data_IF_520286576593
#
_entry.id   IF_520286576593
#
_cell.length_a   1.000
_cell.length_b   1.000
_cell.length_c   1.000
_cell.angle_alpha   90.00
_cell.angle_beta   90.00
_cell.angle_gamma   90.00
#
_symmetry.space_group_name_H-M   'P 1'
#
loop_
_entity.id
_entity.type
_entity.pdbx_description
1 polymer ?
#
# COMPACT_ATOMS: atom_id res chain seq x y z
N UNK A 1 9.08 22.52 12.72
CA UNK A 1 9.20 21.26 12.71
C UNK A 1 7.94 20.70 13.74
N UNK A 2 7.10 20.19 13.26
CA UNK A 2 6.18 19.58 13.73
C UNK A 2 6.41 18.27 13.94
N UNK A 3 6.54 17.76 15.16
CA UNK A 3 6.65 16.47 15.59
C UNK A 3 5.40 15.63 15.38
N UNK A 4 5.74 14.65 14.26
CA UNK A 4 3.98 14.14 14.27
C UNK A 4 4.37 13.00 15.35
N UNK A 5 3.11 12.16 15.82
CA UNK A 5 2.49 11.73 16.95
C UNK A 5 2.61 10.31 16.25
N UNK A 6 3.73 9.18 16.17
CA UNK A 6 3.68 8.72 14.52
C UNK A 6 3.35 7.18 16.01
N UNK A 7 2.27 6.86 15.99
CA UNK A 7 1.54 5.59 16.38
C UNK A 7 1.82 4.45 15.43
N UNK A 8 2.86 3.87 16.38
CA UNK A 8 3.70 2.39 15.45
C UNK A 8 2.39 1.68 16.26
N UNK A 9 1.77 0.95 14.81
CA UNK A 9 0.96 -0.78 15.19
C UNK A 9 1.87 -1.57 14.19
N UNK A 10 2.67 -2.24 14.87
CA UNK A 10 3.82 -3.18 14.91
C UNK A 10 2.50 -4.07 14.83
N UNK A 11 2.91 -4.98 13.42
CA UNK A 11 2.22 -6.52 13.10
C UNK A 11 3.09 -7.26 13.32
N UNK A 12 3.33 -8.29 13.85
CA UNK A 12 4.48 -9.50 13.75
C UNK A 12 3.84 -10.49 13.06
N UNK A 13 4.46 -10.41 11.45
CA UNK A 13 4.48 -11.58 10.58
C UNK A 13 5.62 -12.60 10.70
N UNK A 14 5.00 -14.17 10.83
CA UNK A 14 5.94 -15.36 11.19
C UNK A 14 7.52 -14.82 10.05
N UNK A 15 7.44 -14.21 9.24
CA UNK A 15 8.55 -14.48 7.85
C UNK A 15 9.38 -12.95 7.89
N UNK A 16 9.12 -12.04 9.17
CA UNK A 16 9.47 -11.00 8.92
C UNK A 16 8.08 -9.79 9.88
N UNK A 17 8.63 -8.57 10.80
CA UNK A 17 7.84 -7.98 10.96
C UNK A 17 7.49 -6.77 9.68
N UNK A 18 6.42 -6.23 10.14
CA UNK A 18 5.13 -5.40 9.43
C UNK A 18 5.15 -4.79 9.80
N UNK A 19 5.66 -3.02 9.67
CA UNK A 19 5.17 -2.30 10.76
C UNK A 19 3.93 -1.21 9.93
N UNK A 20 3.02 -1.04 10.48
CA UNK A 20 1.74 0.14 9.79
C UNK A 20 2.19 1.57 10.55
N UNK A 21 2.20 2.25 9.41
CA UNK A 21 2.52 4.03 9.67
C UNK A 21 1.32 4.49 9.44
N UNK A 22 0.64 5.35 10.02
CA UNK A 22 -0.63 6.15 9.44
C UNK A 22 -0.38 7.85 9.20
N UNK A 23 -0.75 7.89 8.17
CA UNK A 23 -0.59 9.47 8.04
C UNK A 23 -2.05 10.13 7.72
N UNK A 24 -2.15 11.40 8.91
CA UNK A 24 -4.10 11.55 8.97
C UNK A 24 -4.10 12.71 7.53
N UNK A 25 -3.65 12.88 6.23
CA UNK A 25 -3.89 13.95 5.67
C UNK A 25 -3.64 13.59 3.85
N UNK A 26 -5.04 13.09 3.63
CA UNK A 26 -5.02 12.97 2.42
C UNK A 26 -4.81 14.15 1.35
N UNK A 27 -4.21 14.04 0.19
CA UNK A 27 -4.64 14.79 -0.87
C UNK A 27 -4.24 14.15 -2.54
N UNK A 28 -5.55 14.20 -3.08
CA UNK A 28 -5.61 13.57 -4.17
C UNK A 28 -4.57 13.09 -5.28
N UNK A 29 -4.33 11.91 -5.77
CA UNK A 29 -3.18 11.55 -6.61
C UNK A 29 -3.65 11.61 -8.14
N UNK A 30 -4.24 12.61 -8.88
CA UNK A 30 -5.06 12.56 -9.96
C UNK A 30 -3.65 13.27 -10.85
N UNK A 31 -3.70 12.19 -12.84
CA UNK A 31 -3.27 12.76 -13.45
C UNK A 31 -3.03 14.00 -13.42
N UNK A 32 -1.54 14.86 -13.41
CA UNK A 32 -1.81 15.79 -13.75
C UNK A 32 -1.80 17.44 -12.31
N UNK A 33 -1.89 16.11 -11.16
CA UNK A 33 -2.48 16.80 -10.20
C UNK A 33 -1.40 17.46 -9.14
N UNK A 34 -1.53 18.45 -8.36
CA UNK A 34 -0.56 18.65 -7.23
C UNK A 34 0.72 17.68 -6.83
N UNK A 35 0.19 16.45 -6.69
CA UNK A 35 0.87 15.26 -6.26
C UNK A 35 1.55 14.94 -7.17
N UNK A 36 1.19 14.78 -8.73
CA UNK A 36 1.95 13.98 -9.69
C UNK A 36 3.57 14.77 -9.67
N UNK A 37 3.44 16.48 -9.53
CA UNK A 37 4.34 17.27 -9.74
C UNK A 37 5.01 16.86 -8.62
N UNK A 38 4.53 17.00 -7.44
CA UNK A 38 6.04 16.62 -6.13
C UNK A 38 6.24 15.27 -6.37
N UNK A 39 5.29 14.27 -6.41
CA UNK A 39 6.17 12.77 -6.45
C UNK A 39 7.42 12.41 -7.70
N UNK A 40 6.76 13.19 -9.02
CA UNK A 40 7.50 12.94 -10.34
C UNK A 40 9.25 13.07 -10.16
N UNK A 41 9.10 13.99 -9.45
CA UNK A 41 11.05 14.37 -9.14
C UNK A 41 11.78 13.62 -7.64
N UNK A 42 10.82 12.69 -7.47
CA UNK A 42 11.54 11.95 -5.79
C UNK A 42 11.40 10.78 -6.51
N UNK A 43 10.71 10.32 -7.13
CA UNK A 43 10.67 8.46 -7.61
C UNK A 43 11.95 7.82 -7.54
N UNK A 44 12.96 8.54 -7.91
CA UNK A 44 14.09 7.67 -7.75
C UNK A 44 15.08 7.80 -6.89
N UNK A 45 14.30 8.08 -5.57
CA UNK A 45 15.28 8.06 -4.54
C UNK A 45 14.96 6.78 -3.71
N UNK A 46 15.92 6.52 -2.70
CA UNK A 46 15.93 5.62 -1.71
C UNK A 46 14.42 5.23 -1.28
N UNK A 47 14.09 3.85 -1.29
CA UNK A 47 13.08 3.66 -0.34
C UNK A 47 12.74 4.33 0.90
N UNK A 48 13.43 4.43 1.87
CA UNK A 48 13.62 4.76 2.95
C UNK A 48 13.32 6.13 2.92
N UNK A 49 14.07 7.08 2.35
CA UNK A 49 13.84 8.10 2.16
C UNK A 49 12.34 8.90 1.75
N UNK A 50 12.25 7.98 0.34
CA UNK A 50 10.73 7.67 -0.63
C UNK A 50 9.58 7.80 0.51
N UNK A 51 9.60 6.60 1.28
CA UNK A 51 8.90 6.64 2.27
C UNK A 51 9.04 8.12 3.30
N UNK A 52 9.95 8.64 3.77
CA UNK A 52 9.80 9.82 4.78
C UNK A 52 8.83 10.60 3.95
N UNK A 53 8.98 11.01 2.84
CA UNK A 53 8.91 12.15 2.06
C UNK A 53 7.25 12.17 1.67
N UNK A 54 6.69 10.38 1.78
CA UNK A 54 5.24 10.60 1.56
C UNK A 54 4.66 10.57 2.91
N UNK A 55 5.28 10.52 3.69
CA UNK A 55 4.60 10.53 5.24
C UNK A 55 4.76 12.22 5.81
N UNK A 56 5.86 12.68 5.26
CA UNK A 56 5.58 14.16 5.66
C UNK A 56 4.58 14.63 4.79
N UNK A 57 3.95 14.28 3.31
CA UNK A 57 3.19 14.99 2.82
C UNK A 57 1.57 14.68 2.97
N UNK A 58 1.66 13.74 4.16
CA UNK A 58 0.01 12.95 4.37
C UNK A 58 -0.41 11.86 3.75
N UNK A 59 0.48 11.36 3.05
CA UNK A 59 0.02 9.98 2.63
C UNK A 59 0.29 8.50 3.83
N UNK A 60 -0.78 8.01 3.64
CA UNK A 60 -0.48 6.69 4.34
C UNK A 60 0.38 5.72 3.86
N UNK A 61 0.94 4.88 4.54
CA UNK A 61 2.42 4.09 4.10
C UNK A 61 2.47 2.37 4.99
N UNK A 62 2.49 1.41 4.19
CA UNK A 62 2.73 0.32 5.12
C UNK A 62 4.38 0.03 4.77
N UNK A 63 4.94 -0.12 5.43
CA UNK A 63 6.50 -1.01 5.32
C UNK A 63 6.89 -2.31 5.69
N UNK A 64 7.32 -2.77 5.34
CA UNK A 64 7.63 -4.44 5.74
C UNK A 64 9.35 -3.81 6.04
N UNK A 65 9.75 -4.97 7.11
CA UNK A 65 11.31 -4.70 7.25
C UNK A 65 11.71 -6.07 7.62
N UNK A 66 12.80 -6.66 7.28
CA UNK A 66 13.45 -8.17 7.73
C UNK A 66 14.59 -7.83 8.75
N UNK A 67 14.26 -7.86 9.91
CA UNK A 67 15.32 -7.03 11.30
C UNK A 67 15.30 -5.93 11.11
N UNK A 68 16.65 -5.14 10.85
CA UNK A 68 16.49 -3.70 10.76
C UNK A 68 16.61 -3.45 8.80
N UNK A 69 16.78 -4.44 8.12
CA UNK A 69 16.88 -4.37 7.18
C UNK A 69 15.28 -3.56 6.07
N UNK A 70 15.17 -2.66 5.66
CA UNK A 70 14.16 -2.28 5.23
C UNK A 70 13.64 -3.19 3.72
N UNK A 71 12.61 -3.64 3.32
CA UNK A 71 12.07 -4.61 2.62
C UNK A 71 11.32 -3.61 0.96
N UNK A 72 10.32 -2.94 1.89
CA UNK A 72 9.41 -2.30 1.01
C UNK A 72 8.66 -1.72 1.52
N UNK A 73 7.54 -0.48 0.50
CA UNK A 73 6.45 -0.35 1.44
C UNK A 73 5.43 -0.49 0.29
N UNK A 74 4.16 -0.15 0.86
CA UNK A 74 2.68 0.11 -0.08
C UNK A 74 2.61 1.72 0.37
N UNK A 75 2.14 2.74 -0.36
CA UNK A 75 1.61 3.70 0.11
C UNK A 75 0.39 4.05 -0.77
N UNK A 76 -0.20 4.76 -0.18
CA UNK A 76 -1.85 4.95 -0.58
C UNK A 76 -2.38 5.87 0.36
N UNK A 77 -4.07 5.92 -0.33
CA UNK A 77 -4.74 7.06 0.66
C UNK A 77 -5.96 6.97 0.70
N UNK A 78 -6.71 7.17 1.64
CA UNK A 78 -8.28 7.15 2.26
C UNK A 78 -9.08 7.96 1.11
N UNK A 79 -9.85 7.23 0.17
CA UNK A 79 -10.91 8.11 0.04
C UNK A 79 -12.23 7.84 0.29
N UNK A 80 -13.29 9.14 1.02
CA UNK A 80 -14.54 8.91 1.61
C UNK A 80 -15.48 9.40 0.52
N UNK A 81 -16.20 8.51 -0.28
CA UNK A 81 -17.33 9.17 -1.22
C UNK A 81 -18.46 8.29 -0.46
N UNK A 82 -19.96 9.06 -0.07
CA UNK A 82 -21.01 8.79 0.25
C UNK A 82 -20.99 8.17 1.81
N UNK A 83 -19.85 8.18 2.25
CA UNK A 83 -19.80 7.32 4.02
C UNK A 83 -18.78 6.19 3.19
N UNK A 84 -18.99 5.82 2.28
CA UNK A 84 -18.16 4.61 1.87
C UNK A 84 -16.23 4.68 1.88
N UNK A 85 -15.96 4.03 2.53
CA UNK A 85 -14.23 3.99 2.48
C UNK A 85 -13.41 3.58 2.31
N UNK A 86 -12.58 4.19 0.82
CA UNK A 86 -11.64 3.34 -0.26
C UNK A 86 -10.52 3.69 0.20
N UNK A 87 -9.64 2.77 -0.25
CA UNK A 87 -7.92 3.09 -0.27
C UNK A 87 -7.95 2.87 -1.97
N UNK A 88 -6.87 4.03 -2.29
CA UNK A 88 -6.10 3.91 -3.06
C UNK A 88 -4.91 4.50 -3.41
N UNK A 89 -4.09 2.92 -3.62
CA UNK A 89 -3.00 2.63 -3.98
C UNK A 89 -2.43 3.26 -4.99
N UNK A 90 -1.01 4.43 -4.71
CA UNK A 90 -0.72 4.80 -5.89
C UNK A 90 0.95 4.78 -6.16
N UNK A 91 1.22 3.74 -5.11
CA UNK A 91 2.64 3.29 -5.14
C UNK A 91 3.03 1.91 -4.37
N UNK A 92 3.68 1.15 -4.99
CA UNK A 92 4.33 -0.18 -4.57
C UNK A 92 5.84 -0.76 -4.82
N UNK A 93 6.66 -0.45 -3.79
CA UNK A 93 7.93 -0.44 -3.78
C UNK A 93 8.59 -1.20 -3.00
N UNK A 94 9.37 -2.29 -3.21
CA UNK A 94 10.30 -3.29 -2.83
C UNK A 94 11.50 -3.21 -3.60
N UNK A 95 12.40 -3.51 -2.38
CA UNK A 95 14.16 -3.30 -2.52
C UNK A 95 14.59 -4.37 -3.17
N UNK A 96 15.23 -4.03 -4.29
CA UNK A 96 15.81 -4.73 -5.33
C UNK A 96 16.37 -6.15 -5.14
N UNK A 97 17.09 -5.83 -3.89
CA UNK A 97 17.51 -6.88 -3.06
C UNK A 97 16.50 -8.16 -2.42
N UNK A 98 15.00 -7.44 -2.23
CA UNK A 98 14.23 -8.40 -2.02
C UNK A 98 13.07 -8.71 -3.29
N UNK A 99 13.35 -8.29 -4.30
CA UNK A 99 12.73 -8.84 -5.49
C UNK A 99 12.36 -9.75 -6.01
N UNK A 100 11.09 -10.42 -6.44
CA UNK A 100 10.84 -11.40 -7.08
C UNK A 100 10.60 -12.44 -5.94
N UNK A 101 10.62 -12.02 -4.66
CA UNK A 101 10.56 -13.06 -3.38
C UNK A 101 9.09 -13.18 -3.00
N UNK A 102 7.92 -12.56 -3.62
CA UNK A 102 6.51 -12.40 -3.34
C UNK A 102 6.66 -10.93 -1.76
N UNK A 103 7.43 -10.27 -1.89
CA UNK A 103 7.39 -9.20 -0.66
C UNK A 103 6.23 -8.43 -1.08
N UNK A 104 6.36 -7.57 -2.47
CA UNK A 104 4.48 -7.23 -2.73
C UNK A 104 3.67 -7.78 -2.66
N UNK A 105 3.17 -8.72 -3.12
CA UNK A 105 2.07 -9.84 -2.60
C UNK A 105 1.11 -9.99 -1.49
N UNK A 106 3.28 -10.13 -0.51
CA UNK A 106 2.45 -9.89 0.73
C UNK A 106 2.55 -8.71 1.64
N UNK A 107 2.81 -7.32 1.49
CA UNK A 107 2.08 -6.35 1.63
C UNK A 107 0.97 -5.96 1.35
N UNK A 108 0.67 -6.56 -0.26
CA UNK A 108 -0.79 -6.32 -0.22
C UNK A 108 -1.79 -6.94 0.36
N UNK A 109 -2.00 -8.50 0.52
CA UNK A 109 -2.56 -9.44 1.90
C UNK A 109 -2.85 -8.67 2.82
N UNK A 110 -1.33 -7.91 3.66
CA UNK A 110 -1.53 -7.21 4.57
C UNK A 110 -2.67 -6.26 4.81
N UNK A 111 -2.53 -4.97 3.52
CA UNK A 111 -3.17 -4.21 3.27
C UNK A 111 -4.53 -4.52 2.92
N UNK A 112 -4.60 -5.58 2.49
CA UNK A 112 -6.03 -6.06 2.46
C UNK A 112 -6.76 -6.88 3.98
N UNK A 113 -5.91 -7.48 4.39
CA UNK A 113 -6.70 -7.81 5.88
C UNK A 113 -6.74 -6.82 6.44
N UNK A 114 -5.82 -5.59 6.57
CA UNK A 114 -6.37 -4.13 7.33
C UNK A 114 -7.74 -3.68 7.04
N UNK A 115 -7.83 -3.58 5.74
CA UNK A 115 -8.78 -3.19 5.15
C UNK A 115 -10.03 -3.46 5.52
N UNK A 116 -10.11 -4.88 5.82
CA UNK A 116 -11.19 -5.46 6.21
C UNK A 116 -11.49 -5.33 7.51
N UNK A 117 -10.25 -5.44 8.39
CA UNK A 117 -10.24 -4.64 9.72
C UNK A 117 -11.21 -3.16 10.07
N UNK A 118 -10.95 -2.74 9.29
CA UNK A 118 -11.04 -0.99 9.13
C UNK A 118 -12.54 -1.24 8.21
N UNK A 119 -13.07 -1.67 8.16
CA UNK A 119 -14.37 -1.50 7.35
C UNK A 119 -14.26 -1.00 6.12
N UNK A 120 -13.21 -0.88 5.64
CA UNK A 120 -12.69 -0.47 4.29
C UNK A 120 -13.97 -0.90 3.17
N UNK A 121 -14.33 -0.46 2.38
CA UNK A 121 -15.09 -0.72 0.98
C UNK A 121 -14.50 -1.80 -0.05
N UNK A 122 -13.30 -1.06 -0.65
CA UNK A 122 -12.26 -1.60 -1.43
C UNK A 122 -11.53 -0.93 -1.34
N UNK A 123 -10.05 -1.57 -2.04
CA UNK A 123 -9.20 -1.19 -2.36
C UNK A 123 -8.22 -0.65 -4.08
N UNK A 124 -8.56 0.24 -4.66
CA UNK A 124 -7.83 0.30 -5.80
C UNK A 124 -6.45 0.37 -6.26
N UNK A 125 -6.05 -0.43 -6.90
CA UNK A 125 -4.36 -0.23 -7.11
C UNK A 125 -3.80 0.46 -8.40
N UNK A 126 -4.78 1.53 -8.82
CA UNK A 126 -4.26 2.54 -9.63
C UNK A 126 -4.70 2.15 -11.10
N UNK A 127 -4.50 3.00 -12.31
CA UNK A 127 -4.61 2.35 -13.50
C UNK A 127 -4.22 1.49 -14.34
N UNK A 128 -3.90 0.72 -13.73
CA UNK A 128 -3.04 -0.55 -14.12
C UNK A 128 -2.69 -0.12 -15.69
N UNK A 129 -1.24 -0.15 -15.53
CA UNK A 129 -0.05 0.36 -16.11
C UNK A 129 1.20 -1.03 -16.55
N UNK A 130 1.40 -1.22 -14.99
CA UNK A 130 2.65 -1.93 -14.99
C UNK A 130 2.47 -3.70 -14.65
N UNK A 131 2.99 -4.59 -15.83
CA UNK A 131 2.58 -5.94 -15.63
C UNK A 131 2.33 -6.73 -14.26
N UNK A 132 3.74 -6.29 -13.64
CA UNK A 132 3.69 -6.88 -12.13
C UNK A 132 2.22 -6.32 -10.90
N UNK A 133 1.96 -5.49 -11.54
CA UNK A 133 0.16 -5.36 -10.61
C UNK A 133 -0.68 -6.53 -10.96
N UNK A 134 -0.91 -7.07 -12.18
CA UNK A 134 -2.04 -8.48 -12.86
C UNK A 134 -1.07 -9.08 -12.24
N UNK A 135 0.44 -9.80 -12.10
CA UNK A 135 0.73 -10.45 -11.47
C UNK A 135 0.56 -10.78 -10.07
N UNK A 136 0.44 -9.98 -9.12
CA UNK A 136 0.23 -9.29 -7.91
C UNK A 136 -1.26 -9.67 -7.61
N UNK A 137 -2.24 -9.16 -8.29
CA UNK A 137 -4.01 -9.45 -8.02
C UNK A 137 -4.02 -10.56 -8.23
N UNK A 138 -3.36 -11.44 -10.01
CA UNK A 138 -3.71 -13.19 -10.30
C UNK A 138 -3.40 -14.19 -8.70
N UNK A 139 -2.14 -13.79 -8.34
CA UNK A 139 -1.68 -14.56 -7.10
C UNK A 139 -2.34 -14.46 -6.02
N UNK A 140 -2.81 -13.30 -5.64
CA UNK A 140 -3.96 -12.59 -4.21
C UNK A 140 -4.96 -13.52 -4.69
N UNK A 141 -5.64 -13.56 -5.76
CA UNK A 141 -7.23 -14.03 -6.06
C UNK A 141 -6.84 -15.61 -5.91
N UNK A 142 -5.88 -16.34 -6.39
CA UNK A 142 -5.61 -17.51 -6.32
C UNK A 142 -5.48 -18.17 -4.69
N UNK A 143 -4.71 -17.45 -4.08
CA UNK A 143 -4.54 -17.59 -2.41
C UNK A 143 -5.67 -17.52 -1.65
N UNK A 144 -6.28 -15.97 -1.95
CA UNK A 144 -7.23 -15.43 -0.83
C UNK A 144 -7.95 -16.83 -0.64
N UNK A 145 -8.41 -18.16 -0.77
CA UNK A 145 -9.65 -19.04 -0.39
C UNK A 145 -8.66 -19.90 1.16
N UNK A 146 -7.01 -19.89 0.46
CA UNK A 146 -6.16 -20.72 1.48
C UNK A 146 -6.10 -20.34 2.99
N UNK A 147 -6.14 -18.32 2.37
CA UNK A 147 -6.13 -17.55 3.55
C UNK A 147 -6.79 -16.67 4.22
N UNK A 148 -8.46 -17.51 3.41
CA UNK A 148 -8.94 -16.78 4.19
C UNK A 148 -9.68 -15.03 3.82
N UNK A 149 -9.11 -14.52 2.66
CA UNK A 149 -9.36 -13.66 2.61
C UNK A 149 -10.59 -13.05 2.04
N UNK A 150 -11.95 -12.36 2.91
CA UNK A 150 -12.96 -12.06 2.43
C UNK A 150 -12.95 -10.75 1.72
N UNK A 151 -12.72 -11.08 0.40
CA UNK A 151 -12.78 -10.34 -1.17
C UNK A 151 -13.17 -10.57 -2.01
N UNK A 152 -13.50 -9.95 -3.05
CA UNK A 152 -13.92 -10.02 -4.46
C UNK A 152 -12.45 -9.05 -4.80
N UNK A 153 -12.11 -9.46 -6.10
CA UNK A 153 -10.75 -9.31 -7.31
C UNK A 153 -11.15 -9.22 -8.61
N UNK A 154 -11.40 -8.00 -9.13
CA UNK A 154 -11.69 -7.51 -10.43
C UNK A 154 -10.31 -6.84 -11.11
N UNK A 155 -9.48 -8.03 -11.50
CA UNK A 155 -8.49 -7.41 -12.38
C UNK A 155 -8.49 -6.44 -13.63
N UNK A 156 -9.22 -6.76 -14.32
CA UNK A 156 -9.26 -5.89 -15.26
C UNK A 156 -9.25 -4.23 -14.68
N UNK A 157 -10.09 -4.06 -13.30
CA UNK A 157 -10.61 -3.05 -12.91
C UNK A 157 -9.12 -2.41 -12.14
N UNK A 158 -8.27 -3.53 -11.62
CA UNK A 158 -7.50 -3.27 -10.44
C UNK A 158 -7.92 -2.85 -9.69
N UNK A 159 -9.48 -3.45 -8.92
CA UNK A 159 -9.79 -2.84 -7.80
C UNK A 159 -10.35 -4.40 -7.08
N UNK A 160 -10.09 -4.04 -5.61
CA UNK A 160 -10.70 -5.50 -4.49
C UNK A 160 -11.55 -4.56 -3.78
N UNK A 161 -12.66 -5.57 -3.98
CA UNK A 161 -13.94 -5.20 -2.98
C UNK A 161 -13.88 -6.12 -1.98
N UNK A 162 -13.46 -5.23 -0.73
CA UNK A 162 -13.77 -5.74 0.37
C UNK A 162 -15.33 -6.45 1.10
N UNK A 163 -15.29 -7.43 2.19
CA UNK A 163 -16.18 -7.83 2.57
C UNK A 163 -16.73 -7.36 4.12
#
# INVERSE_FOLDING_TARGET
MQTYCMSEAIKKDPDGEITAYFSKVAKNPDPGSEFEKKIKPIIDLPGPKLMEILLNHGFDARYSKKGDDFVGFIAYQEHKENKEKEWHMFRIYVEKKYQNQGYATKLSKNLIKEGIENQIKGIYFGNGGHPVLEKILNRISLQKKEEKLECHIDIPNHYIKLK
#
